data_IF_719642834322
#
_entry.id   IF_719642834322
#
_cell.length_a   1.000
_cell.length_b   1.000
_cell.length_c   1.000
_cell.angle_alpha   90.00
_cell.angle_beta   90.00
_cell.angle_gamma   90.00
#
_symmetry.space_group_name_H-M   'P 1'
#
loop_
_entity.id
_entity.type
_entity.pdbx_description
1 polymer ?
#
# COMPACT_ATOMS: atom_id res chain seq x y z
N UNK A 1 -5.81 -38.83 12.34
CA UNK A 1 -7.62 -38.78 11.26
C UNK A 1 -8.05 -37.87 12.18
N UNK A 2 -7.78 -36.69 12.36
CA UNK A 2 -8.89 -36.05 13.30
C UNK A 2 -10.24 -35.87 12.54
N UNK A 3 -11.14 -36.35 13.52
CA UNK A 3 -12.51 -36.21 13.26
C UNK A 3 -12.99 -34.79 13.25
N UNK A 4 -13.12 -34.14 12.16
CA UNK A 4 -13.78 -32.47 11.72
C UNK A 4 -15.46 -33.09 12.55
N UNK A 5 -15.67 -32.34 13.62
CA UNK A 5 -16.69 -32.40 14.47
C UNK A 5 -17.81 -31.61 13.49
N UNK A 6 -19.28 -31.60 13.74
CA UNK A 6 -20.03 -31.02 12.71
C UNK A 6 -20.06 -29.61 13.18
N UNK A 7 -20.24 -29.25 14.28
CA UNK A 7 -19.26 -27.86 14.76
C UNK A 7 -18.08 -27.23 14.20
N UNK A 8 -17.41 -28.08 13.99
CA UNK A 8 -15.95 -27.09 13.25
C UNK A 8 -16.51 -26.62 11.82
N UNK A 9 -17.16 -27.52 11.05
CA UNK A 9 -17.70 -27.29 9.53
C UNK A 9 -18.85 -26.37 9.84
N UNK A 10 -19.78 -25.83 10.43
CA UNK A 10 -20.40 -24.89 10.52
C UNK A 10 -19.51 -23.37 10.90
N UNK A 11 -18.84 -23.59 11.89
CA UNK A 11 -17.63 -22.54 12.03
C UNK A 11 -16.84 -22.04 11.02
N UNK A 12 -16.47 -23.30 10.14
CA UNK A 12 -15.64 -23.05 8.91
C UNK A 12 -16.30 -22.43 7.96
N UNK A 13 -18.35 -22.74 7.37
CA UNK A 13 -18.74 -22.15 6.43
C UNK A 13 -19.27 -21.06 7.01
N UNK A 14 -18.95 -20.11 8.32
CA UNK A 14 -18.85 -18.91 8.53
C UNK A 14 -19.90 -18.59 9.29
N UNK A 15 -20.42 -19.45 10.49
CA UNK A 15 -21.40 -19.41 11.29
C UNK A 15 -21.17 -19.06 13.10
N UNK A 16 -21.05 -18.40 13.99
CA UNK A 16 -20.77 -17.70 14.85
C UNK A 16 -20.86 -18.93 15.90
N UNK A 17 -20.23 -19.93 16.25
CA UNK A 17 -19.94 -20.65 17.41
C UNK A 17 -20.72 -21.07 18.50
N UNK A 18 -21.61 -19.94 18.73
CA UNK A 18 -22.87 -19.87 19.97
C UNK A 18 -23.65 -20.64 19.08
N UNK A 19 -23.94 -20.04 17.71
CA UNK A 19 -24.98 -20.23 16.93
C UNK A 19 -25.37 -21.73 16.65
N UNK A 20 -24.05 -22.29 16.32
CA UNK A 20 -23.83 -23.62 15.84
C UNK A 20 -24.18 -24.51 17.20
N UNK A 21 -23.69 -24.21 17.90
CA UNK A 21 -23.59 -24.77 19.40
C UNK A 21 -25.18 -25.01 19.74
N UNK A 22 -25.66 -24.60 19.80
CA UNK A 22 -27.46 -24.09 19.82
C UNK A 22 -27.83 -24.75 19.10
N UNK A 23 -27.51 -24.78 17.25
CA UNK A 23 -28.31 -25.01 16.66
C UNK A 23 -27.96 -27.11 16.81
N UNK A 24 -26.87 -27.18 16.93
CA UNK A 24 -26.66 -28.99 17.01
C UNK A 24 -27.46 -29.45 18.35
N UNK A 25 -27.04 -28.70 19.58
CA UNK A 25 -27.78 -29.03 20.71
C UNK A 25 -29.58 -28.92 20.96
N UNK A 26 -29.88 -28.15 19.59
CA UNK A 26 -31.79 -28.06 19.89
C UNK A 26 -31.98 -29.40 18.56
N UNK A 27 -31.41 -29.33 17.87
CA UNK A 27 -31.05 -30.63 16.33
C UNK A 27 -31.19 -32.03 16.79
N UNK A 28 -30.31 -32.22 18.28
CA UNK A 28 -29.51 -33.26 19.22
C UNK A 28 -28.69 -33.80 18.23
N UNK A 29 -27.71 -33.45 17.73
CA UNK A 29 -26.54 -33.78 17.14
C UNK A 29 -26.41 -34.51 15.86
N UNK A 30 -27.68 -34.20 15.36
CA UNK A 30 -28.13 -35.18 14.12
C UNK A 30 -27.63 -35.31 12.91
N UNK A 31 -26.88 -33.68 12.65
CA UNK A 31 -25.90 -33.78 11.24
C UNK A 31 -25.73 -32.76 11.60
N UNK A 32 -24.66 -32.06 10.14
CA UNK A 32 -24.39 -31.22 10.06
C UNK A 32 -25.38 -29.83 9.21
N UNK A 33 -26.27 -30.82 8.52
CA UNK A 33 -27.44 -30.40 7.23
C UNK A 33 -28.50 -30.29 8.48
N UNK A 34 -29.09 -30.56 9.37
CA UNK A 34 -30.40 -30.70 10.46
C UNK A 34 -30.05 -29.28 10.61
N UNK A 35 -28.25 -28.96 11.73
CA UNK A 35 -28.15 -28.02 12.54
C UNK A 35 -27.97 -26.48 11.22
N UNK A 36 -28.30 -26.64 10.51
CA UNK A 36 -27.72 -25.72 9.42
C UNK A 36 -29.27 -24.89 8.83
N UNK A 37 -29.99 -26.09 8.96
CA UNK A 37 -31.10 -25.78 8.39
C UNK A 37 -32.27 -25.18 9.34
N UNK A 38 -31.93 -25.64 10.94
CA UNK A 38 -32.60 -24.71 11.84
C UNK A 38 -32.12 -23.34 12.31
N UNK A 39 -30.45 -23.01 11.81
CA UNK A 39 -29.78 -21.90 11.83
C UNK A 39 -30.17 -21.07 10.61
N UNK A 40 -31.08 -21.55 9.82
CA UNK A 40 -31.85 -20.83 8.69
C UNK A 40 -33.08 -20.27 8.78
N UNK A 41 -33.66 -21.28 9.46
CA UNK A 41 -35.12 -21.05 9.71
C UNK A 41 -35.02 -19.91 11.13
N UNK A 42 -34.01 -19.96 11.95
CA UNK A 42 -33.93 -19.32 12.89
C UNK A 42 -32.72 -17.85 12.81
N UNK A 43 -32.69 -17.26 11.25
CA UNK A 43 -31.27 -16.33 10.74
C UNK A 43 -31.73 -14.84 11.27
N UNK A 44 -32.61 -14.75 11.56
CA UNK A 44 -33.40 -13.47 12.06
C UNK A 44 -33.91 -13.23 13.90
N UNK A 45 -33.38 -14.50 14.22
CA UNK A 45 -34.22 -13.76 16.03
C UNK A 45 -32.91 -13.54 16.55
N UNK A 46 -33.03 -11.98 17.08
CA UNK A 46 -32.04 -11.16 17.96
C UNK A 46 -31.83 -12.09 19.27
N UNK A 47 -32.41 -12.66 20.19
CA UNK A 47 -32.06 -14.08 21.56
C UNK A 47 -30.90 -14.88 21.11
N UNK A 48 -30.54 -14.94 19.68
CA UNK A 48 -29.38 -15.78 19.73
C UNK A 48 -28.19 -15.84 19.61
N UNK A 49 -27.56 -14.60 19.91
CA UNK A 49 -26.35 -14.09 20.53
C UNK A 49 -26.32 -13.74 22.17
N UNK A 50 -27.18 -14.42 22.57
CA UNK A 50 -26.69 -14.10 24.18
C UNK A 50 -26.19 -15.76 24.28
N UNK A 51 -25.34 -15.58 25.79
CA UNK A 51 -23.94 -16.61 26.14
C UNK A 51 -25.47 -17.54 26.72
N UNK A 52 -25.28 -19.10 25.78
CA UNK A 52 -26.33 -20.18 26.45
C UNK A 52 -25.62 -20.78 27.95
N UNK A 53 -25.82 -20.45 29.24
CA UNK A 53 -24.97 -20.94 29.97
C UNK A 53 -26.01 -22.63 30.50
N UNK A 54 -25.73 -23.81 29.89
CA UNK A 54 -26.94 -24.58 30.26
C UNK A 54 -27.05 -25.22 32.23
N UNK A 55 -27.61 -25.72 32.44
CA UNK A 55 -28.08 -25.40 33.83
C UNK A 55 -29.00 -27.38 33.38
N UNK A 56 -28.12 -28.12 34.31
CA UNK A 56 -28.61 -29.66 34.43
C UNK A 56 -29.93 -30.04 34.87
N UNK A 57 -30.63 -30.62 34.29
CA UNK A 57 -32.07 -31.04 35.15
C UNK A 57 -32.05 -31.50 36.42
N UNK A 58 -33.12 -31.95 37.13
CA UNK A 58 -34.04 -32.64 36.57
C UNK A 58 -35.88 -32.50 36.94
N UNK A 59 -36.71 -32.74 35.88
CA UNK A 59 -38.65 -32.62 36.52
C UNK A 59 -39.22 -31.61 36.78
N UNK A 60 -40.68 -31.60 36.34
CA UNK A 60 -41.02 -31.12 35.41
C UNK A 60 -42.26 -30.33 35.94
N UNK A 61 -42.96 -29.30 35.94
CA UNK A 61 -44.31 -28.65 35.94
C UNK A 61 -45.16 -27.54 35.33
N UNK A 62 -46.19 -27.22 34.49
CA UNK A 62 -47.06 -26.46 33.74
C UNK A 62 -46.27 -25.45 33.68
N UNK A 63 -46.97 -24.55 32.26
CA UNK A 63 -47.90 -23.90 32.06
C UNK A 63 -48.17 -22.66 32.69
N UNK A 64 -47.76 -20.97 32.58
CA UNK A 64 -48.57 -20.68 31.23
C UNK A 64 -47.79 -19.35 31.47
N UNK A 65 -47.90 -18.53 30.26
CA UNK A 65 -48.22 -16.87 29.69
C UNK A 65 -47.85 -15.90 30.58
N UNK A 66 -48.20 -14.54 30.35
CA UNK A 66 -47.05 -13.99 28.94
C UNK A 66 -47.82 -12.01 29.71
N UNK A 67 -46.98 -11.54 28.41
CA UNK A 67 -47.39 -10.02 28.09
C UNK A 67 -47.43 -8.86 29.11
N UNK A 68 -46.69 -7.90 29.27
CA UNK A 68 -46.80 -6.43 29.13
C UNK A 68 -46.70 -5.86 30.12
N UNK A 69 -46.17 -4.44 29.90
CA UNK A 69 -46.27 -3.53 31.30
C UNK A 69 -47.01 -2.13 30.81
N UNK A 70 -48.22 -1.47 31.63
CA UNK A 70 -48.28 -0.05 31.97
C UNK A 70 -49.41 -0.33 33.21
N UNK A 71 -49.71 1.30 34.06
CA UNK A 71 -48.73 2.29 34.57
C UNK A 71 -49.44 2.56 35.83
N UNK A 72 -49.46 3.45 36.69
CA UNK A 72 -49.59 4.18 37.84
C UNK A 72 -49.83 3.89 39.34
N UNK A 73 -49.55 4.77 39.90
CA UNK A 73 -50.14 4.85 41.49
C UNK A 73 -50.46 3.89 42.42
N UNK A 74 -49.78 4.54 43.64
CA UNK A 74 -50.19 4.95 44.98
C UNK A 74 -50.55 3.94 46.05
N UNK A 75 -50.34 3.81 47.36
CA UNK A 75 -50.05 3.30 48.42
C UNK A 75 -49.75 2.41 48.87
N UNK A 76 -48.59 2.43 50.16
CA UNK A 76 -48.75 2.91 51.05
C UNK A 76 -48.98 1.71 51.92
N UNK A 77 -48.19 0.90 52.64
CA UNK A 77 -48.16 -0.01 53.80
C UNK A 77 -48.79 -0.36 55.12
N UNK A 78 -48.98 -1.05 55.58
CA UNK A 78 -49.42 -1.74 57.04
C UNK A 78 -48.70 -2.92 57.34
N UNK A 79 -48.10 -3.08 58.46
CA UNK A 79 -47.54 -4.00 59.08
C UNK A 79 -46.59 -3.55 59.90
N UNK A 80 -46.32 -3.60 61.03
CA UNK A 80 -47.04 -4.00 62.43
C UNK A 80 -46.08 -2.66 63.57
N UNK A 81 -47.06 -2.40 64.33
CA UNK A 81 -46.62 -1.86 65.52
C UNK A 81 -45.26 -1.83 66.23
N UNK A 82 -44.63 -0.55 66.76
CA UNK A 82 -43.91 0.01 68.00
C UNK A 82 -43.97 0.82 68.47
N UNK A 83 -44.29 1.39 69.96
CA UNK A 83 -44.26 2.38 70.94
C UNK A 83 -44.56 3.83 70.91
N UNK A 84 -45.62 4.18 71.47
CA UNK A 84 -45.75 5.98 71.39
C UNK A 84 -44.94 6.25 71.88
N UNK A 85 -44.98 7.29 71.67
CA UNK A 85 -44.75 8.80 72.48
C UNK A 85 -45.98 9.66 71.80
N UNK A 86 -46.57 10.68 72.52
CA UNK A 86 -47.82 11.32 73.15
C UNK A 86 -47.45 12.59 71.48
N UNK A 87 -48.02 12.94 70.73
CA UNK A 87 -47.89 13.95 69.95
C UNK A 87 -49.12 14.89 69.84
N UNK A 88 -49.51 16.07 70.06
CA UNK A 88 -50.23 16.71 70.35
C UNK A 88 -50.95 17.04 68.87
N UNK A 89 -52.14 17.52 68.51
CA UNK A 89 -52.41 16.94 67.02
C UNK A 89 -51.83 18.87 65.99
N UNK A 90 -51.54 18.34 65.48
CA UNK A 90 -50.93 19.45 64.20
C UNK A 90 -52.04 20.41 63.35
N UNK A 91 -52.36 21.23 63.55
CA UNK A 91 -53.82 22.24 63.31
C UNK A 91 -53.65 22.02 61.17
N UNK A 92 -54.98 22.13 61.16
CA UNK A 92 -55.26 21.84 59.19
C UNK A 92 -54.46 22.66 57.90
N UNK A 93 -54.10 23.67 59.59
CA UNK A 93 -53.29 25.48 58.43
C UNK A 93 -51.70 24.37 58.29
N UNK A 94 -51.01 24.18 59.03
CA UNK A 94 -49.45 23.51 58.76
C UNK A 94 -49.52 22.44 58.29
N UNK A 95 -50.58 21.78 57.84
CA UNK A 95 -50.68 20.20 57.00
C UNK A 95 -50.83 20.94 55.48
N UNK A 96 -51.86 22.35 55.49
CA UNK A 96 -51.68 22.47 53.78
C UNK A 96 -50.39 23.65 53.57
N UNK A 97 -49.08 24.08 53.94
CA UNK A 97 -48.47 24.64 54.44
C UNK A 97 -46.94 23.51 54.08
N UNK A 98 -47.06 22.47 54.66
CA UNK A 98 -46.57 21.39 54.41
C UNK A 98 -46.52 20.54 52.79
N UNK A 99 -47.93 20.38 52.45
CA UNK A 99 -48.10 20.16 51.26
C UNK A 99 -47.82 21.15 50.15
N UNK A 100 -48.26 22.70 50.58
CA UNK A 100 -47.30 23.72 49.64
C UNK A 100 -46.39 23.23 49.42
N UNK A 101 -45.02 23.24 50.33
CA UNK A 101 -44.07 23.46 50.02
C UNK A 101 -43.45 21.66 49.68
N UNK A 102 -44.19 20.73 49.68
CA UNK A 102 -44.02 19.51 49.22
C UNK A 102 -44.28 19.73 47.80
N UNK A 103 -45.40 19.92 47.32
CA UNK A 103 -45.53 20.06 45.62
C UNK A 103 -44.25 21.09 45.22
N UNK A 104 -44.31 22.36 46.02
CA UNK A 104 -42.88 23.26 45.22
C UNK A 104 -41.68 22.08 45.81
N UNK A 105 -41.16 21.63 46.12
CA UNK A 105 -39.77 21.21 46.29
C UNK A 105 -40.08 20.39 44.95
N UNK A 106 -41.35 18.83 44.88
CA UNK A 106 -41.35 18.28 43.62
C UNK A 106 -41.48 18.52 42.01
N UNK A 107 -41.95 19.96 42.12
CA UNK A 107 -41.63 21.11 40.85
C UNK A 107 -40.74 21.27 40.77
N UNK A 108 -39.91 22.18 41.55
CA UNK A 108 -38.63 22.30 41.21
C UNK A 108 -37.36 21.20 41.04
N UNK A 109 -37.46 20.06 41.96
CA UNK A 109 -36.56 18.89 41.57
C UNK A 109 -37.14 18.13 39.92
N UNK A 110 -38.43 17.87 39.67
CA UNK A 110 -39.02 17.85 38.17
C UNK A 110 -38.54 18.85 37.27
N UNK A 111 -38.40 20.48 37.26
CA UNK A 111 -37.96 21.05 36.46
C UNK A 111 -36.38 21.02 36.08
N UNK A 112 -35.57 20.64 37.25
CA UNK A 112 -34.09 20.25 37.46
C UNK A 112 -33.86 19.19 36.59
N UNK A 113 -34.48 18.34 36.94
CA UNK A 113 -34.76 16.84 36.38
C UNK A 113 -34.70 17.27 34.81
N UNK A 114 -36.12 17.60 34.16
CA UNK A 114 -36.57 17.77 33.12
C UNK A 114 -35.21 18.67 32.05
N UNK A 115 -34.57 19.29 32.93
CA UNK A 115 -33.10 20.55 32.25
C UNK A 115 -32.19 20.00 32.26
N UNK A 116 -32.06 19.03 33.34
CA UNK A 116 -30.70 18.17 33.07
C UNK A 116 -30.51 17.13 31.98
N UNK A 117 -31.78 16.03 31.91
CA UNK A 117 -32.11 15.51 31.01
C UNK A 117 -32.23 15.76 29.88
N UNK A 118 -32.67 17.14 29.40
CA UNK A 118 -32.21 17.56 27.76
C UNK A 118 -31.14 18.48 27.83
N UNK A 119 -30.08 18.67 28.74
CA UNK A 119 -29.05 18.78 28.38
C UNK A 119 -28.57 17.87 28.21
N UNK A 120 -28.31 16.89 28.73
CA UNK A 120 -27.39 15.39 28.67
C UNK A 120 -28.20 14.88 26.98
N UNK A 121 -29.30 14.51 26.96
CA UNK A 121 -29.77 14.75 25.15
C UNK A 121 -28.95 15.71 24.54
N UNK A 122 -28.69 16.96 24.82
CA UNK A 122 -28.13 17.55 23.48
C UNK A 122 -26.74 17.21 23.63
N UNK A 123 -26.30 17.41 24.47
CA UNK A 123 -25.03 17.00 24.98
C UNK A 123 -24.51 15.49 23.74
N UNK A 124 -24.87 14.53 24.62
CA UNK A 124 -24.92 13.17 23.41
C UNK A 124 -25.43 13.23 22.05
N UNK A 125 -26.12 14.69 21.69
CA UNK A 125 -26.21 14.82 20.02
C UNK A 125 -25.10 15.35 19.46
N UNK A 126 -24.65 16.26 20.46
CA UNK A 126 -23.28 16.72 19.75
C UNK A 126 -22.44 16.19 19.81
N UNK A 127 -21.72 14.82 20.92
CA UNK A 127 -21.11 14.60 21.14
C UNK A 127 -20.62 13.20 19.54
N UNK A 128 -22.19 12.68 18.91
CA UNK A 128 -22.32 12.02 18.06
C UNK A 128 -22.49 12.52 16.78
N UNK A 129 -22.75 13.97 16.35
CA UNK A 129 -22.06 14.56 15.73
C UNK A 129 -20.58 14.87 15.31
N UNK A 130 -19.80 14.85 17.01
CA UNK A 130 -18.83 15.94 16.63
C UNK A 130 -17.79 14.70 15.99
N UNK A 131 -18.05 13.89 16.47
CA UNK A 131 -17.56 12.10 16.41
C UNK A 131 -17.27 11.71 15.30
N UNK A 132 -18.76 11.90 14.41
CA UNK A 132 -19.16 12.08 12.98
C UNK A 132 -18.14 12.96 12.22
N UNK A 133 -18.08 14.45 12.75
CA UNK A 133 -17.26 14.88 12.00
C UNK A 133 -15.58 14.81 11.95
N UNK A 134 -15.24 14.22 12.81
CA UNK A 134 -14.19 13.62 13.42
C UNK A 134 -13.35 12.49 12.23
N UNK A 135 -14.31 11.47 12.60
CA UNK A 135 -14.02 10.24 11.67
C UNK A 135 -14.17 10.86 9.95
N UNK A 136 -14.69 11.99 9.20
CA UNK A 136 -14.78 12.37 7.94
C UNK A 136 -13.44 13.08 8.01
N UNK A 137 -12.80 13.78 8.60
CA UNK A 137 -11.61 14.56 8.89
C UNK A 137 -10.32 13.64 8.49
N UNK A 138 -10.78 12.26 9.84
CA UNK A 138 -8.88 11.03 9.74
C UNK A 138 -9.46 10.47 8.42
N UNK A 139 -10.69 10.14 7.71
CA UNK A 139 -10.69 9.36 6.32
C UNK A 139 -10.17 10.87 5.42
N UNK A 140 -10.55 11.75 5.62
CA UNK A 140 -9.56 12.70 4.62
C UNK A 140 -8.20 13.02 4.60
N UNK A 141 -7.78 13.21 5.80
CA UNK A 141 -6.34 13.21 6.29
C UNK A 141 -5.73 12.04 5.84
N UNK A 142 -6.26 10.66 5.84
CA UNK A 142 -5.90 9.31 5.67
C UNK A 142 -5.41 9.53 4.32
N UNK A 143 -6.70 9.71 3.29
CA UNK A 143 -6.58 10.13 1.55
C UNK A 143 -5.50 10.83 1.10
N UNK A 144 -5.49 12.08 2.07
CA UNK A 144 -4.20 13.13 1.73
C UNK A 144 -2.77 12.67 2.07
N UNK A 145 -2.55 12.10 3.12
CA UNK A 145 -0.97 11.17 3.21
C UNK A 145 -1.18 9.99 2.24
N UNK A 146 -1.79 9.32 1.80
CA UNK A 146 -1.76 8.47 0.98
C UNK A 146 -1.53 8.99 -0.69
N UNK A 147 -2.20 9.91 -0.40
CA UNK A 147 -1.73 10.82 -2.00
C UNK A 147 -0.38 11.52 -2.16
N UNK A 148 0.08 12.42 -1.01
CA UNK A 148 1.33 12.42 -0.46
C UNK A 148 2.30 11.69 -0.66
N UNK A 149 2.10 10.42 -0.15
CA UNK A 149 3.26 9.47 -0.56
C UNK A 149 3.30 9.20 -1.47
N UNK A 150 2.38 8.41 -2.16
CA UNK A 150 2.52 8.30 -3.47
C UNK A 150 3.05 9.47 -4.05
N UNK A 151 2.60 10.84 -4.40
CA UNK A 151 3.31 11.50 -5.08
C UNK A 151 5.32 11.83 -4.49
N UNK A 152 5.17 11.77 -3.00
CA UNK A 152 7.01 11.79 -3.13
C UNK A 152 7.25 10.47 -3.58
N UNK A 153 6.81 9.13 -3.58
CA UNK A 153 7.52 7.99 -4.33
C UNK A 153 8.04 8.14 -5.72
N UNK A 154 6.61 8.91 -6.30
CA UNK A 154 6.96 9.05 -7.68
C UNK A 154 8.07 10.43 -8.19
N UNK A 155 8.22 10.91 -7.45
CA UNK A 155 9.20 12.13 -6.93
C UNK A 155 10.77 11.41 -7.24
N UNK A 156 10.46 10.66 -6.26
CA UNK A 156 12.30 9.97 -5.81
C UNK A 156 12.74 8.85 -7.01
N UNK A 157 11.51 7.87 -7.32
CA UNK A 157 11.99 7.46 -8.27
C UNK A 157 12.27 8.22 -9.85
N UNK A 158 11.76 9.17 -10.11
CA UNK A 158 11.91 10.05 -11.16
C UNK A 158 13.16 10.81 -11.22
N UNK A 159 13.79 10.95 -9.54
CA UNK A 159 14.99 11.45 -9.37
C UNK A 159 16.11 10.49 -9.41
N UNK A 160 15.80 9.37 -9.05
CA UNK A 160 16.81 7.86 -9.13
C UNK A 160 16.90 7.54 -10.66
N UNK A 161 15.26 7.08 -11.55
CA UNK A 161 15.54 6.85 -12.80
C UNK A 161 16.82 8.41 -13.50
N UNK A 162 16.59 9.35 -13.22
CA UNK A 162 17.45 10.58 -13.99
C UNK A 162 18.94 10.50 -13.79
N UNK A 163 19.16 10.34 -12.15
CA UNK A 163 20.55 9.33 -12.03
C UNK A 163 21.16 8.66 -12.16
N UNK A 164 20.73 7.17 -12.74
CA UNK A 164 20.88 6.37 -13.32
C UNK A 164 21.17 6.45 -14.72
N UNK A 165 19.66 7.58 -15.98
CA UNK A 165 19.90 8.02 -17.12
C UNK A 165 21.28 8.38 -16.74
N UNK A 166 21.96 9.00 -16.32
CA UNK A 166 23.16 10.33 -16.01
C UNK A 166 24.23 9.54 -16.06
N UNK A 167 24.23 8.47 -15.43
CA UNK A 167 25.16 7.30 -15.08
C UNK A 167 25.47 6.62 -16.28
N UNK A 168 24.54 6.03 -17.23
CA UNK A 168 24.46 5.60 -18.55
C UNK A 168 25.23 6.56 -19.59
N UNK A 169 24.71 7.52 -19.85
CA UNK A 169 25.18 8.99 -20.44
C UNK A 169 26.58 9.10 -20.27
N UNK A 170 27.25 9.19 -18.77
CA UNK A 170 28.56 9.72 -18.68
C UNK A 170 29.47 8.26 -19.29
N UNK A 171 28.86 6.90 -18.99
CA UNK A 171 29.78 6.14 -19.00
C UNK A 171 30.28 5.83 -20.55
N UNK A 172 28.84 5.77 -21.57
CA UNK A 172 28.17 6.32 -23.19
C UNK A 172 30.04 7.45 -23.80
N UNK A 173 29.51 8.47 -23.01
CA UNK A 173 30.73 9.44 -23.28
C UNK A 173 31.75 9.49 -22.83
N UNK A 174 32.69 8.50 -21.76
CA UNK A 174 33.85 8.18 -21.67
C UNK A 174 34.13 7.17 -22.19
N UNK A 175 33.50 6.06 -22.83
CA UNK A 175 33.49 5.05 -23.48
C UNK A 175 33.73 5.62 -25.13
N UNK A 176 33.05 6.43 -25.61
CA UNK A 176 33.09 7.50 -26.99
C UNK A 176 34.39 8.21 -26.84
N UNK A 177 34.88 8.82 -25.94
CA UNK A 177 35.76 9.55 -25.82
C UNK A 177 37.31 8.39 -25.53
N UNK A 178 37.31 7.49 -24.93
CA UNK A 178 38.49 6.27 -24.88
C UNK A 178 38.63 5.85 -26.30
N UNK A 179 37.23 5.62 -27.28
CA UNK A 179 37.22 4.93 -28.72
C UNK A 179 38.15 5.64 -29.65
N UNK A 180 37.60 7.08 -29.10
CA UNK A 180 38.07 8.47 -30.07
C UNK A 180 39.48 8.96 -29.58
N UNK A 181 40.46 8.28 -28.85
CA UNK A 181 41.68 7.94 -28.70
C UNK A 181 42.77 7.09 -29.36
N UNK A 182 42.11 6.55 -29.74
CA UNK A 182 42.65 5.15 -30.42
C UNK A 182 42.58 5.05 -31.80
N UNK A 183 42.78 4.49 -32.84
CA UNK A 183 42.38 4.22 -34.13
C UNK A 183 42.96 2.88 -34.63
N UNK A 184 41.53 1.93 -34.49
CA UNK A 184 42.27 1.00 -35.48
C UNK A 184 42.21 0.92 -36.70
N UNK A 185 43.24 0.32 -37.84
CA UNK A 185 43.39 0.63 -39.04
C UNK A 185 43.42 -0.63 -39.38
N UNK A 186 42.93 -0.95 -40.62
CA UNK A 186 42.71 -2.16 -41.01
C UNK A 186 43.98 -1.60 -42.68
N UNK A 187 44.77 -1.91 -42.90
CA UNK A 187 45.58 -1.96 -44.15
C UNK A 187 45.48 -2.99 -45.01
N UNK A 188 45.04 -2.47 -46.24
CA UNK A 188 45.20 -4.19 -47.19
C UNK A 188 45.76 -3.96 -48.55
N UNK A 189 46.92 -4.92 -48.30
CA UNK A 189 48.07 -4.97 -49.49
C UNK A 189 47.75 -5.02 -50.60
N UNK A 190 48.50 -5.13 -51.44
CA UNK A 190 48.51 -5.56 -53.02
C UNK A 190 48.59 -7.04 -53.24
N UNK A 191 48.49 -7.92 -52.52
CA UNK A 191 48.53 -9.34 -52.09
C UNK A 191 46.96 -9.53 -51.98
N UNK A 192 46.34 -8.90 -51.47
CA UNK A 192 45.20 -9.31 -50.98
C UNK A 192 44.84 -9.10 -49.32
N UNK A 193 46.36 -10.17 -48.73
CA UNK A 193 46.53 -9.58 -47.20
C UNK A 193 46.18 -8.54 -46.88
N UNK A 194 45.86 -8.36 -45.23
CA UNK A 194 45.51 -7.31 -44.47
C UNK A 194 46.23 -7.11 -43.24
N UNK A 195 46.82 -5.97 -43.06
CA UNK A 195 47.64 -5.82 -41.87
C UNK A 195 46.67 -5.04 -40.77
N UNK A 196 46.64 -5.38 -39.45
CA UNK A 196 45.66 -4.93 -38.50
C UNK A 196 46.89 -4.17 -37.44
N UNK A 197 46.66 -2.99 -37.31
CA UNK A 197 47.43 -2.34 -36.17
C UNK A 197 46.40 -1.17 -35.11
N UNK A 198 47.11 -0.85 -34.30
CA UNK A 198 45.88 -0.03 -33.12
C UNK A 198 46.86 0.88 -33.27
N UNK A 199 46.33 2.15 -33.49
CA UNK A 199 47.68 3.34 -33.68
C UNK A 199 46.68 4.58 -32.94
N UNK A 200 47.15 5.69 -31.87
CA UNK A 200 47.12 6.48 -31.12
C UNK A 200 46.57 7.50 -32.36
N UNK A 201 45.31 8.23 -31.58
CA UNK A 201 44.45 9.26 -32.79
C UNK A 201 45.41 10.20 -32.75
N UNK A 202 46.29 10.76 -31.97
CA UNK A 202 47.28 11.95 -32.30
C UNK A 202 48.76 11.49 -32.59
N UNK A 203 48.97 9.94 -33.49
CA UNK A 203 49.92 9.73 -34.11
C UNK A 203 49.72 10.03 -35.28
N UNK A 204 51.07 10.54 -36.61
CA UNK A 204 50.58 10.69 -37.58
C UNK A 204 50.39 9.80 -38.47
N UNK A 205 50.03 10.11 -39.94
CA UNK A 205 49.81 8.47 -40.93
C UNK A 205 50.93 8.26 -41.50
N UNK A 206 51.91 9.37 -41.06
CA UNK A 206 53.31 8.38 -41.34
C UNK A 206 53.89 7.17 -40.71
N UNK A 207 53.40 6.90 -39.76
CA UNK A 207 53.66 6.25 -38.40
C UNK A 207 53.01 4.77 -39.32
N UNK A 208 51.99 5.11 -39.88
CA UNK A 208 50.79 3.97 -40.60
C UNK A 208 51.34 3.39 -41.63
N UNK A 209 52.26 4.12 -42.73
CA UNK A 209 52.97 4.20 -44.00
C UNK A 209 54.39 3.43 -43.17
N UNK A 210 54.97 3.82 -42.06
CA UNK A 210 56.16 2.77 -41.64
C UNK A 210 55.84 1.94 -41.16
N UNK A 211 54.73 1.08 -40.77
CA UNK A 211 54.24 0.05 -39.80
C UNK A 211 54.09 -1.01 -40.95
N UNK A 212 53.33 -0.45 -42.53
CA UNK A 212 53.47 -0.85 -43.28
C UNK A 212 54.41 -1.32 -44.09
N UNK A 213 55.41 -0.15 -44.48
CA UNK A 213 57.02 -0.78 -45.00
C UNK A 213 57.86 -1.69 -44.22
N UNK A 214 57.58 -1.70 -42.42
CA UNK A 214 58.41 -3.04 -42.35
C UNK A 214 57.67 -4.28 -42.02
N UNK A 215 56.40 -4.24 -42.26
CA UNK A 215 55.23 -5.53 -41.93
C UNK A 215 54.99 -5.95 -43.16
N UNK A 216 55.15 -5.18 -44.66
CA UNK A 216 54.87 -5.95 -45.68
C UNK A 216 55.22 -7.33 -46.22
N UNK A 217 54.91 -8.44 -46.73
CA UNK A 217 55.52 -9.64 -47.01
C UNK A 217 55.74 -9.32 -48.49
N UNK A 218 55.12 -8.35 -49.52
CA UNK A 218 54.86 -8.21 -50.61
C UNK A 218 56.05 -8.11 -51.74
N UNK A 219 57.36 -7.77 -51.05
CA UNK A 219 58.45 -7.99 -51.65
C UNK A 219 58.87 -7.06 -52.08
N UNK A 220 58.24 -6.17 -52.52
CA UNK A 220 57.97 -4.90 -53.43
C UNK A 220 58.95 -4.04 -52.45
N UNK A 221 60.38 -2.80 -52.93
CA UNK A 221 60.82 -2.07 -52.70
C UNK A 221 59.87 -0.76 -53.05
N UNK A 222 59.30 -0.79 -53.84
CA UNK A 222 58.22 0.56 -54.65
C UNK A 222 57.84 1.05 -54.21
N UNK A 223 57.72 2.23 -53.85
CA UNK A 223 57.00 3.49 -53.65
C UNK A 223 55.31 3.31 -53.72
N UNK A 224 54.47 3.33 -52.57
CA UNK A 224 53.14 3.28 -52.86
C UNK A 224 52.73 4.47 -52.41
N UNK A 225 51.16 4.63 -52.29
CA UNK A 225 50.08 5.83 -51.41
C UNK A 225 49.32 4.74 -50.91
N UNK A 226 48.71 5.58 -49.55
CA UNK A 226 47.82 4.87 -48.65
C UNK A 226 46.41 5.90 -49.65
N UNK A 227 45.40 4.92 -49.27
CA UNK A 227 44.17 5.60 -49.79
C UNK A 227 42.83 5.11 -49.34
N UNK A 228 41.83 5.60 -49.00
CA UNK A 228 40.83 4.98 -48.35
C UNK A 228 39.86 4.50 -49.13
N UNK A 229 39.32 3.78 -48.50
CA UNK A 229 37.80 3.29 -49.98
C UNK A 229 36.43 3.95 -49.79
N UNK A 230 35.92 4.80 -48.93
CA UNK A 230 34.70 5.53 -48.67
C UNK A 230 34.75 6.90 -47.94
N UNK A 231 34.98 7.71 -48.13
CA UNK A 231 35.27 8.49 -49.42
C UNK A 231 36.54 8.27 -50.10
N UNK A 232 36.38 7.82 -51.43
CA UNK A 232 37.62 7.46 -51.39
C UNK A 232 38.82 8.75 -52.04
N UNK A 233 40.06 8.45 -51.19
CA UNK A 233 41.12 10.11 -50.72
C UNK A 233 42.57 9.28 -50.87
N UNK A 234 42.90 9.67 -51.83
CA UNK A 234 44.67 9.22 -51.79
C UNK A 234 45.62 10.28 -50.96
N UNK A 235 45.83 9.85 -49.85
CA UNK A 235 46.89 10.59 -49.09
C UNK A 235 48.80 10.90 -49.91
N UNK A 236 48.74 12.62 -50.12
CA UNK A 236 49.78 13.00 -50.22
C UNK A 236 50.71 13.02 -49.39
N UNK A 237 52.43 13.92 -49.36
CA UNK A 237 53.06 13.99 -48.05
C UNK A 237 52.32 14.73 -47.04
N UNK A 238 51.80 15.90 -47.72
CA UNK A 238 51.60 16.72 -46.11
C UNK A 238 50.77 15.69 -45.66
N UNK A 239 49.88 15.08 -46.18
CA UNK A 239 48.79 14.42 -44.84
C UNK A 239 49.83 13.17 -44.64
N UNK A 240 50.86 13.07 -44.38
CA UNK A 240 51.93 12.18 -43.97
C UNK A 240 51.83 12.65 -42.59
N UNK A 241 51.95 14.16 -42.43
CA UNK A 241 52.64 14.92 -41.26
C UNK A 241 51.47 15.15 -40.31
N UNK A 242 50.16 15.08 -40.63
CA UNK A 242 48.56 14.91 -39.97
C UNK A 242 48.52 13.89 -39.38
N UNK A 243 47.66 14.12 -37.82
CA UNK A 243 47.19 12.89 -37.30
C UNK A 243 45.78 12.50 -37.98
N UNK A 244 45.94 11.45 -37.09
CA UNK A 244 44.99 10.28 -37.74
C UNK A 244 43.48 10.96 -37.33
N UNK A 245 43.58 11.36 -36.39
CA UNK A 245 42.21 12.14 -36.01
C UNK A 245 41.78 13.33 -36.89
N UNK A 246 42.77 14.15 -37.51
CA UNK A 246 42.47 15.32 -38.37
C UNK A 246 42.01 14.78 -39.49
N UNK A 247 42.49 13.51 -40.11
CA UNK A 247 42.78 12.88 -41.09
C UNK A 247 40.80 11.99 -41.65
N UNK A 248 40.41 11.88 -40.48
CA UNK A 248 39.15 11.58 -40.38
C UNK A 248 39.43 10.12 -40.01
N UNK A 249 40.31 9.44 -39.75
CA UNK A 249 40.89 7.90 -39.36
C UNK A 249 40.27 7.44 -38.17
N UNK A 250 40.14 8.25 -37.25
CA UNK A 250 39.48 7.72 -36.16
C UNK A 250 38.11 7.73 -35.97
N UNK A 251 37.37 6.63 -35.19
CA UNK A 251 37.76 5.64 -34.47
C UNK A 251 38.67 4.31 -35.18
N UNK A 252 38.29 4.21 -35.97
CA UNK A 252 38.48 3.08 -36.87
C UNK A 252 38.75 3.65 -38.82
N UNK A 253 39.86 3.04 -39.26
CA UNK A 253 39.70 3.15 -40.53
C UNK A 253 40.45 2.00 -41.16
N UNK A 254 39.73 1.82 -42.36
CA UNK A 254 40.11 0.65 -44.07
C UNK A 254 41.13 1.69 -44.72
N UNK A 255 42.97 1.29 -44.72
CA UNK A 255 43.55 1.88 -45.46
C UNK A 255 43.79 1.06 -46.61
N UNK A 256 43.97 1.40 -48.59
CA UNK A 256 44.41 0.34 -49.30
C UNK A 256 46.16 0.62 -49.45
N UNK A 257 46.69 0.10 -49.61
CA UNK A 257 48.20 0.11 -50.38
C UNK A 257 47.61 0.02 -52.16
N UNK A 258 48.35 1.37 -52.88
CA UNK A 258 48.34 1.10 -53.92
C UNK A 258 49.26 1.93 -54.68
N UNK A 259 50.03 0.56 -55.88
CA UNK A 259 51.35 1.18 -56.27
C UNK A 259 51.05 2.96 -56.78
N UNK A 260 52.72 3.49 -56.35
CA UNK A 260 52.44 4.41 -56.83
C UNK A 260 52.78 4.78 -58.67
N UNK A 261 51.84 4.64 -59.10
CA UNK A 261 52.12 4.45 -60.88
C UNK A 261 53.18 5.68 -61.46
N UNK A 262 53.81 5.16 -62.31
CA UNK A 262 55.01 5.46 -63.39
C UNK A 262 53.83 6.07 -64.06
N UNK A 263 53.78 7.11 -64.16
CA UNK A 263 53.72 8.80 -65.03
C UNK A 263 54.75 8.53 -65.69
#
# INVERSE_FOLDING_TARGET
MMENTALESLIEMGFPQNRAEKALALTGNQGIEQAMDWLVEHENDPNLDEPFAAPQGPVPDAEESPKGPTPDSEQGGSGEVAEGETQRPLTEEEKQEQTKRMMELIYQKQKEREEREKRETIEREKQRRKQGQELLLIRQKLQEDEMKKLAEERRREKLEEKLAKQRVREKIERDKAERAKKCSGQVRLLDGTSLTHTFKAKEQLAAVRLYVELNRKDGGEDPFHLLTSFPRRVFTEEDMEKPLQELGLVPSAVLIVAKKGNS
#
